data_IF_356707048016
#
_entry.id   IF_356707048016
#
_cell.length_a   1.000
_cell.length_b   1.000
_cell.length_c   1.000
_cell.angle_alpha   90.00
_cell.angle_beta   90.00
_cell.angle_gamma   90.00
#
_symmetry.space_group_name_H-M   'P 1'
#
loop_
_entity.id
_entity.type
_entity.pdbx_description
1 polymer ?
#
# COMPACT_ATOMS: atom_id res chain seq x y z
N UNK A 1 -16.74 -10.01 -22.16
CA UNK A 1 -15.79 -10.22 -20.97
C UNK A 1 -16.31 -11.17 -20.08
N UNK A 2 -14.57 -11.72 -20.00
CA UNK A 2 -15.11 -12.76 -18.59
C UNK A 2 -14.59 -12.31 -17.52
N UNK A 3 -15.42 -12.70 -16.37
CA UNK A 3 -14.68 -11.68 -14.99
C UNK A 3 -14.88 -13.07 -14.21
N UNK A 4 -13.22 -13.07 -13.15
CA UNK A 4 -13.19 -14.33 -12.56
C UNK A 4 -13.50 -13.75 -11.27
N UNK A 5 -13.98 -14.01 -10.08
CA UNK A 5 -13.99 -13.44 -8.75
C UNK A 5 -13.57 -14.77 -7.57
N UNK A 6 -12.58 -14.10 -7.28
CA UNK A 6 -11.68 -14.87 -6.06
C UNK A 6 -12.01 -14.57 -4.73
N UNK A 7 -12.86 -14.99 -3.55
CA UNK A 7 -12.62 -14.93 -2.04
C UNK A 7 -11.63 -15.79 -1.68
N UNK A 8 -10.47 -14.64 -1.05
CA UNK A 8 -8.98 -15.16 -0.79
C UNK A 8 -8.98 -14.69 0.86
N UNK A 9 -7.90 -15.07 1.12
CA UNK A 9 -7.27 -14.85 2.85
C UNK A 9 -5.83 -14.70 2.47
N UNK A 10 -5.10 -13.69 3.27
CA UNK A 10 -3.43 -13.99 3.01
C UNK A 10 -2.97 -15.08 4.16
N UNK A 11 -1.98 -15.97 3.76
CA UNK A 11 -1.29 -16.21 5.04
C UNK A 11 -1.20 -15.54 6.23
N UNK A 12 -0.55 -15.15 7.19
CA UNK A 12 0.09 -14.51 8.30
C UNK A 12 1.86 -14.65 7.95
N UNK A 13 2.14 -15.92 7.12
CA UNK A 13 3.18 -16.18 6.70
C UNK A 13 3.35 -15.72 5.05
N UNK A 14 2.69 -15.17 4.53
CA UNK A 14 2.36 -14.27 2.86
C UNK A 14 4.02 -14.04 3.47
N UNK A 15 4.68 -13.99 2.11
CA UNK A 15 6.49 -13.80 1.94
C UNK A 15 6.36 -12.63 1.16
N UNK A 16 5.31 -11.92 0.66
CA UNK A 16 5.33 -10.39 0.09
C UNK A 16 4.80 -9.84 1.23
N UNK A 17 4.44 -9.67 2.45
CA UNK A 17 4.02 -8.84 3.38
C UNK A 17 4.43 -9.29 5.13
N UNK A 18 4.85 -7.91 5.34
CA UNK A 18 5.43 -8.16 6.83
C UNK A 18 4.77 -6.98 7.25
N UNK A 19 4.64 -7.61 8.31
CA UNK A 19 3.64 -7.20 9.45
C UNK A 19 4.33 -7.03 10.49
N UNK A 20 4.58 -5.55 10.70
CA UNK A 20 5.34 -4.84 12.03
C UNK A 20 4.15 -4.25 13.22
N UNK A 21 5.00 -5.64 14.29
CA UNK A 21 4.30 -4.92 15.59
C UNK A 21 4.75 -3.01 16.07
N UNK A 22 4.34 -2.62 16.90
CA UNK A 22 3.94 -1.82 17.50
C UNK A 22 5.19 -1.13 17.84
N UNK A 23 5.61 -1.66 18.47
CA UNK A 23 7.28 -1.85 19.22
C UNK A 23 8.60 -1.88 18.10
N UNK A 24 8.07 -2.09 16.64
CA UNK A 24 8.83 -2.41 15.57
C UNK A 24 9.30 -1.13 14.68
N UNK A 25 7.81 -0.34 15.21
CA UNK A 25 8.06 0.72 14.12
C UNK A 25 8.49 2.24 14.91
N UNK A 26 8.29 3.48 14.23
CA UNK A 26 9.01 4.44 15.11
C UNK A 26 8.25 5.08 15.72
N UNK A 27 6.83 5.27 16.08
CA UNK A 27 6.01 5.69 16.66
C UNK A 27 5.64 5.09 18.02
N UNK A 28 5.93 3.75 18.01
CA UNK A 28 6.22 2.81 18.94
C UNK A 28 4.70 2.13 19.36
N UNK A 29 3.18 2.75 18.63
CA UNK A 29 2.24 3.20 18.64
C UNK A 29 1.34 2.38 18.29
N UNK A 30 1.48 2.26 17.28
CA UNK A 30 0.63 1.98 15.72
C UNK A 30 1.44 0.86 15.03
N UNK A 31 0.94 -0.44 14.60
CA UNK A 31 1.29 -1.41 13.69
C UNK A 31 1.59 -1.10 12.40
N UNK A 32 2.14 -1.55 11.58
CA UNK A 32 2.73 -1.03 10.27
C UNK A 32 2.48 -2.75 9.35
N UNK A 33 2.30 -1.88 8.00
CA UNK A 33 2.01 -3.21 6.84
C UNK A 33 3.04 -2.84 5.32
N UNK A 34 3.89 -3.61 4.95
CA UNK A 34 4.09 -3.10 4.02
C UNK A 34 4.40 -4.69 3.29
N UNK A 35 4.39 -4.48 1.51
CA UNK A 35 4.35 -5.45 0.75
C UNK A 35 5.52 -5.08 0.04
N UNK A 36 6.32 -6.80 -0.16
CA UNK A 36 7.21 -6.54 -1.28
C UNK A 36 7.33 -7.84 -2.05
N UNK A 37 6.27 -7.36 -3.46
CA UNK A 37 6.29 -8.59 -4.44
C UNK A 37 7.33 -8.97 -5.11
N UNK A 38 8.39 -7.63 -5.60
CA UNK A 38 9.10 -8.65 -6.42
C UNK A 38 10.20 -9.67 -5.99
N UNK A 39 10.67 -10.88 -6.47
CA UNK A 39 10.23 -11.02 -7.91
C UNK A 39 9.19 -11.56 -8.14
N UNK A 40 8.52 -12.87 -7.41
CA UNK A 40 7.62 -13.80 -7.21
C UNK A 40 6.61 -13.64 -6.25
N UNK A 41 6.44 -12.82 -5.80
CA UNK A 41 5.96 -12.77 -3.91
C UNK A 41 4.69 -12.45 -3.90
N UNK A 42 3.94 -11.66 -5.32
CA UNK A 42 2.41 -11.29 -5.40
C UNK A 42 1.72 -11.95 -5.39
N UNK A 43 1.72 -13.41 -5.70
CA UNK A 43 1.21 -14.95 -5.50
C UNK A 43 0.72 -14.74 -4.21
N UNK A 44 1.55 -14.42 -3.01
CA UNK A 44 0.97 -14.48 -1.74
C UNK A 44 0.34 -13.73 -1.34
N UNK A 45 -0.02 -12.29 -2.20
CA UNK A 45 -0.73 -11.32 -1.56
C UNK A 45 -2.12 -11.77 -2.37
N UNK A 46 -1.86 -11.92 -3.65
CA UNK A 46 -3.08 -12.01 -4.57
C UNK A 46 -2.71 -13.39 -5.60
N UNK A 47 -4.29 -14.09 -5.57
CA UNK A 47 -4.24 -14.44 -6.67
C UNK A 47 -4.19 -13.97 -8.30
N UNK A 48 -3.31 -14.18 -9.03
CA UNK A 48 -2.21 -14.03 -10.22
C UNK A 48 -1.72 -14.88 -10.80
N UNK A 49 -1.65 -14.49 -12.19
CA UNK A 49 -0.29 -14.71 -12.89
C UNK A 49 0.47 -13.82 -12.73
N UNK A 50 1.06 -14.59 -12.04
CA UNK A 50 2.44 -13.85 -11.23
C UNK A 50 4.36 -14.25 -12.01
N UNK A 51 3.59 -13.35 -13.60
CA UNK A 51 4.82 -13.50 -14.19
C UNK A 51 4.84 -12.22 -15.03
N UNK A 52 6.34 -11.34 -14.96
CA UNK A 52 6.47 -10.22 -15.86
C UNK A 52 5.90 -9.83 -16.80
N UNK A 53 6.24 -11.03 -17.96
CA UNK A 53 5.38 -11.19 -19.01
C UNK A 53 4.01 -10.68 -19.37
N UNK A 54 2.91 -10.66 -18.17
CA UNK A 54 1.63 -10.44 -18.37
C UNK A 54 1.90 -8.95 -17.43
N UNK A 55 0.83 -7.86 -18.39
CA UNK A 55 0.77 -6.60 -17.51
C UNK A 55 -1.06 -6.47 -17.53
N UNK A 56 -1.02 -5.92 -16.33
CA UNK A 56 -2.44 -5.51 -15.63
C UNK A 56 -2.56 -4.23 -15.42
N UNK A 57 -3.60 -3.59 -15.16
CA UNK A 57 -4.21 -2.26 -14.99
C UNK A 57 -4.87 -2.72 -13.63
N UNK A 58 -4.74 -1.90 -12.50
CA UNK A 58 -5.65 -2.28 -11.15
C UNK A 58 -6.68 -1.41 -10.70
N UNK A 59 -7.87 -1.61 -9.68
CA UNK A 59 -8.30 -0.56 -9.23
C UNK A 59 -8.25 -1.41 -7.41
N UNK A 60 -8.48 -0.78 -6.49
CA UNK A 60 -8.23 -1.57 -5.22
C UNK A 60 -9.28 -0.72 -4.52
N UNK A 61 -10.10 -1.47 -3.47
CA UNK A 61 -10.83 -0.68 -2.05
C UNK A 61 -9.72 -1.59 -1.22
N UNK A 62 -9.19 -0.69 -0.20
CA UNK A 62 -8.46 -1.32 1.06
C UNK A 62 -9.07 -0.41 2.06
N UNK A 63 -9.33 -1.44 2.94
CA UNK A 63 -10.25 -0.99 4.48
C UNK A 63 -9.14 -0.98 5.49
N UNK A 64 -8.81 -0.08 6.23
CA UNK A 64 -8.01 0.33 7.29
C UNK A 64 -8.56 0.91 8.94
N UNK A 65 -7.56 0.53 10.27
CA UNK A 65 -8.28 1.16 11.08
C UNK A 65 -8.23 2.61 10.22
N UNK A 66 -9.26 3.67 11.16
CA UNK A 66 -9.06 5.27 10.76
C UNK A 66 -8.26 5.74 11.19
N UNK A 67 -7.08 5.41 12.07
CA UNK A 67 -6.36 5.85 12.57
C UNK A 67 -4.76 5.41 11.50
N UNK A 68 -4.92 5.20 10.51
CA UNK A 68 -3.83 4.33 9.39
C UNK A 68 -4.35 4.85 8.59
N UNK A 69 -3.23 5.35 7.57
CA UNK A 69 -2.73 5.32 6.16
C UNK A 69 -3.03 4.17 5.18
N UNK A 70 -3.45 4.15 3.92
CA UNK A 70 -2.74 3.16 3.27
C UNK A 70 -2.52 3.95 2.17
N UNK A 71 -1.61 3.22 1.68
CA UNK A 71 -0.97 3.55 -0.30
C UNK A 71 -0.68 2.66 -0.67
N UNK A 72 -0.62 2.81 -2.24
CA UNK A 72 -0.22 1.83 -2.90
C UNK A 72 0.61 2.54 -3.86
N UNK A 73 0.72 1.44 -5.07
CA UNK A 73 1.77 1.15 -6.57
C UNK A 73 0.61 2.16 -7.42
N UNK A 74 -0.50 3.10 -7.06
CA UNK A 74 -1.34 3.56 -7.46
C UNK A 74 -1.95 5.34 -7.31
N UNK A 75 -2.60 5.35 -7.85
CA UNK A 75 -2.93 6.95 -7.89
C UNK A 75 -4.78 6.97 -6.91
N UNK A 76 -4.26 7.46 -5.92
CA UNK A 76 -5.81 7.64 -5.12
C UNK A 76 -6.92 8.38 -5.47
N UNK A 77 -8.18 7.83 -5.24
CA UNK A 77 -9.34 7.92 -6.27
C UNK A 77 -9.73 8.57 -5.26
N UNK A 78 -10.02 9.57 -5.08
CA UNK A 78 -10.66 10.90 -4.16
C UNK A 78 -10.05 10.56 -2.24
N UNK A 79 -10.42 10.99 -1.76
CA UNK A 79 -10.33 11.14 0.01
C UNK A 79 -11.10 9.70 0.70
N UNK A 80 -10.49 9.36 1.40
CA UNK A 80 -11.09 7.83 2.59
C UNK A 80 -12.24 8.28 2.70
N UNK A 81 -12.84 6.95 2.87
CA UNK A 81 -14.45 7.27 3.37
C UNK A 81 -14.69 6.50 4.22
N UNK A 82 -15.00 7.20 5.29
CA UNK A 82 -15.70 6.15 7.07
C UNK A 82 -16.39 5.51 6.55
N UNK A 83 -16.12 4.21 6.97
CA UNK A 83 -17.00 3.08 6.93
C UNK A 83 -18.20 2.91 8.58
N UNK A 84 -17.50 2.98 9.44
CA UNK A 84 -17.82 3.05 10.90
C UNK A 84 -16.82 4.10 11.70
N UNK A 85 -17.25 4.00 12.86
CA UNK A 85 -16.44 4.91 14.05
C UNK A 85 -14.26 4.47 14.06
N UNK A 86 -14.36 3.55 13.10
CA UNK A 86 -13.14 2.61 13.60
C UNK A 86 -12.30 2.44 12.05
N UNK A 87 -12.78 2.21 10.98
CA UNK A 87 -12.27 2.49 9.72
C UNK A 87 -12.78 3.18 8.52
N UNK A 88 -12.09 2.91 7.45
CA UNK A 88 -12.02 3.96 6.75
C UNK A 88 -11.62 3.61 5.28
N UNK A 89 -12.35 3.88 4.19
CA UNK A 89 -11.64 2.55 2.76
C UNK A 89 -10.71 3.77 2.20
N UNK A 90 -9.79 3.37 1.67
CA UNK A 90 -9.27 4.01 0.71
C UNK A 90 -8.98 3.60 -0.91
N UNK A 91 -8.91 3.90 -1.97
CA UNK A 91 -9.40 3.76 -3.30
C UNK A 91 -8.13 4.11 -4.02
N UNK A 92 -7.86 3.31 -4.53
CA UNK A 92 -6.94 3.53 -5.57
C UNK A 92 -7.33 2.78 -6.64
N UNK A 93 -6.61 3.84 -7.97
CA UNK A 93 -6.58 3.32 -9.91
C UNK A 93 -5.44 3.46 -10.01
N UNK A 94 -4.82 2.30 -10.90
CA UNK A 94 -3.48 2.86 -11.54
C UNK A 94 -4.34 1.68 -13.32
N UNK A 95 -4.04 3.08 -14.17
CA UNK A 95 -5.01 2.90 -15.34
C UNK A 95 -3.33 2.62 -16.36
N UNK A 96 -2.16 2.43 -15.91
CA UNK A 96 -1.38 2.23 -16.82
C UNK A 96 -0.64 0.82 -16.64
N UNK A 97 -0.99 -0.16 -17.90
CA UNK A 97 -0.61 -1.91 -17.62
C UNK A 97 0.93 -2.01 -16.67
N UNK A 98 0.56 -2.18 -15.69
CA UNK A 98 1.81 -2.85 -15.26
C UNK A 98 2.23 -4.82 -14.81
N UNK A 99 3.47 -5.51 -14.77
CA UNK A 99 3.35 -6.72 -14.18
C UNK A 99 2.89 -6.81 -12.45
N UNK A 100 2.94 -7.93 -12.44
CA UNK A 100 2.16 -8.07 -10.44
C UNK A 100 3.54 -7.73 -10.45
N UNK A 101 4.79 -7.99 -10.17
CA UNK A 101 5.59 -8.07 -9.15
C UNK A 101 5.68 -6.47 -8.91
N UNK A 102 5.00 -5.40 -9.40
CA UNK A 102 5.00 -3.79 -9.21
C UNK A 102 3.72 -3.57 -8.11
N UNK A 103 2.95 -4.30 -8.09
CA UNK A 103 2.07 -4.17 -6.93
C UNK A 103 2.47 -4.03 -5.47
N UNK A 104 2.03 -2.88 -4.71
CA UNK A 104 2.97 -2.58 -3.53
C UNK A 104 1.47 -2.13 -2.70
N UNK A 105 1.57 -2.33 -1.47
CA UNK A 105 0.81 -1.98 -0.38
C UNK A 105 1.30 -1.45 0.75
N UNK A 106 1.45 -0.21 1.35
CA UNK A 106 1.97 0.06 2.98
C UNK A 106 0.96 1.01 3.42
N UNK A 107 0.45 0.25 4.88
CA UNK A 107 -0.30 0.61 5.81
C UNK A 107 0.21 0.82 6.85
N UNK A 108 -0.11 2.33 7.61
CA UNK A 108 0.49 3.00 8.67
C UNK A 108 0.59 4.06 9.40
N UNK A 109 1.15 4.54 10.37
CA UNK A 109 1.00 5.60 10.81
C UNK A 109 1.79 7.41 9.72
N UNK A 110 1.45 6.99 9.18
CA UNK A 110 2.24 7.56 7.55
C UNK A 110 1.31 9.59 7.73
N UNK A 111 2.62 9.92 7.38
CA UNK A 111 2.26 11.45 7.00
C UNK A 111 3.09 11.88 6.26
N UNK A 112 3.14 12.75 5.55
CA UNK A 112 3.68 13.24 3.99
C UNK A 112 4.18 14.90 3.98
N UNK A 113 5.10 15.09 3.04
CA UNK A 113 5.64 16.37 2.86
C UNK A 113 5.66 16.32 1.64
N UNK A 114 5.20 17.72 0.86
CA UNK A 114 5.73 17.98 -0.48
C UNK A 114 6.92 18.06 -0.75
N UNK A 115 7.61 17.55 -1.20
CA UNK A 115 8.94 17.86 -1.88
C UNK A 115 9.07 18.55 -3.50
N UNK A 116 8.23 18.55 -4.25
CA UNK A 116 7.85 18.99 -5.86
C UNK A 116 6.34 19.40 -6.39
N UNK A 117 6.38 19.80 -7.52
CA UNK A 117 5.46 20.10 -8.33
C UNK A 117 4.27 18.44 -8.17
N UNK A 118 4.57 17.59 -8.26
CA UNK A 118 4.49 16.53 -8.39
C UNK A 118 5.26 15.15 -7.10
N UNK A 119 5.74 15.23 -6.07
CA UNK A 119 6.43 14.89 -5.68
C UNK A 119 6.23 14.47 -3.85
N UNK A 120 5.60 13.80 -3.13
CA UNK A 120 5.34 13.58 -1.85
C UNK A 120 6.13 12.99 -1.21
N UNK A 121 7.03 13.19 -0.31
CA UNK A 121 7.77 11.71 0.47
C UNK A 121 6.64 11.83 2.07
N UNK A 122 6.62 10.19 1.86
CA UNK A 122 5.58 9.45 3.07
C UNK A 122 6.53 8.90 4.15
N UNK A 123 6.15 9.05 5.34
CA UNK A 123 7.13 8.44 6.46
C UNK A 123 6.17 8.26 7.73
N UNK A 124 6.46 7.23 8.43
CA UNK A 124 6.12 8.14 9.81
C UNK A 124 6.33 9.41 10.55
N UNK A 125 5.77 10.05 11.15
CA UNK A 125 6.02 11.36 11.57
C UNK A 125 7.27 11.64 12.23
N UNK A 126 8.44 10.51 12.81
CA UNK A 126 9.29 10.92 13.43
C UNK A 126 10.60 10.65 11.88
N UNK A 127 10.36 10.27 11.04
CA UNK A 127 11.25 10.63 10.06
C UNK A 127 10.65 11.63 8.90
N UNK A 128 9.48 11.82 8.82
CA UNK A 128 8.81 12.88 7.39
C UNK A 128 9.94 13.92 7.29
N UNK A 129 10.15 14.95 8.04
CA UNK A 129 11.07 15.80 8.20
C UNK A 129 12.83 15.38 7.21
N UNK A 130 13.06 14.72 8.06
CA UNK A 130 14.54 14.12 7.74
C UNK A 130 14.26 13.89 6.07
N UNK A 131 13.65 13.02 5.77
CA UNK A 131 13.70 12.48 4.15
C UNK A 131 12.55 13.26 3.66
N UNK A 132 12.28 14.47 3.69
CA UNK A 132 11.76 15.76 2.67
C UNK A 132 13.19 16.52 2.79
N UNK A 133 13.85 16.71 3.48
CA UNK A 133 15.45 17.46 3.11
C UNK A 133 15.91 16.62 2.33
N UNK A 134 16.17 15.34 2.56
CA UNK A 134 17.02 14.49 2.24
C UNK A 134 16.82 14.01 0.36
N UNK A 135 15.43 14.23 0.29
CA UNK A 135 15.24 14.09 -1.11
C UNK A 135 14.45 15.12 -1.89
N UNK A 136 14.60 16.74 -1.34
CA UNK A 136 13.78 17.89 -1.87
C UNK A 136 14.67 18.08 -3.38
N UNK A 137 16.12 17.84 -3.54
CA UNK A 137 16.74 17.82 -4.87
C UNK A 137 16.36 17.39 -5.94
#
# INVERSE_FOLDING_TARGET
SLVIRIKYETSPLAESLQWLKPEQTCGKKLPYLFSQCQPIHCRSMVPCQDTPSVKVTYTAEITVPSNLVALMSAIKAGEPTPIDGSRSIYKFEQKVPMPTYLIALAVGALDFRKIGPRSNVWSEKEYVEKAAYEFAD
#
